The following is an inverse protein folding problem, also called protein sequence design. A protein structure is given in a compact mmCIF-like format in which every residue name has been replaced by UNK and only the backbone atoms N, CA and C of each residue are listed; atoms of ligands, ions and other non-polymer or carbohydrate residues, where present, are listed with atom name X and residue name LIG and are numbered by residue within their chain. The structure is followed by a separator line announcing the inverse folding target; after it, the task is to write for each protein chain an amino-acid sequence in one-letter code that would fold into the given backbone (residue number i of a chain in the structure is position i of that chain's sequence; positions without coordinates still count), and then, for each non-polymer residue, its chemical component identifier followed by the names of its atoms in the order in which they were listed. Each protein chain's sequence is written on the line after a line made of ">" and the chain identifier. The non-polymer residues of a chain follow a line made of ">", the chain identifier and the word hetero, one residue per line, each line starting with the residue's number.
data_IF_195710921315
#
_entry.id   IF_195710921315
#
_cell.length_a   1.000
_cell.length_b   1.000
_cell.length_c   1.000
_cell.angle_alpha   90.00
_cell.angle_beta   90.00
_cell.angle_gamma   90.00
#
_symmetry.space_group_name_H-M   'P 1'
#
loop_
_entity.id
_entity.type
_entity.pdbx_description
1 polymer ?
#
# COMPACT_ATOMS: atom_id res chain seq x y z
N UNK A 1 4.41 -16.15 -2.78
CA UNK A 1 3.35 -16.91 -3.08
C UNK A 1 2.19 -16.21 -2.02
N UNK A 2 1.16 -15.96 -3.47
CA UNK A 2 0.06 -14.99 -2.71
C UNK A 2 -0.46 -15.88 -1.78
N UNK A 3 -1.07 -15.05 -0.71
CA UNK A 3 -2.03 -15.55 0.30
C UNK A 3 -3.34 -16.29 -0.09
N UNK A 4 -3.43 -17.11 0.42
CA UNK A 4 -4.64 -17.91 -0.37
C UNK A 4 -6.54 -16.74 -0.62
N UNK A 5 -6.27 -16.19 0.58
CA UNK A 5 -7.66 -14.61 0.55
C UNK A 5 -7.56 -13.72 -0.73
N UNK A 6 -5.83 -13.92 -0.80
CA UNK A 6 -6.02 -12.80 -1.89
C UNK A 6 -5.94 -13.14 -3.31
N UNK A 7 -6.34 -15.06 -3.40
CA UNK A 7 -5.63 -15.42 -4.90
C UNK A 7 -6.99 -15.10 -5.47
N UNK A 8 -8.14 -15.14 -5.11
CA UNK A 8 -9.95 -15.02 -5.50
C UNK A 8 -9.21 -12.97 -6.44
N UNK A 9 -8.75 -12.03 -5.35
CA UNK A 9 -8.67 -11.12 -6.49
C UNK A 9 -7.74 -10.39 -7.33
N UNK A 10 -6.71 -11.77 -6.47
CA UNK A 10 -5.62 -11.69 -8.01
C UNK A 10 -6.00 -11.93 -8.85
N UNK A 11 -7.13 -13.39 -9.32
CA UNK A 11 -7.83 -13.71 -10.50
C UNK A 11 -8.28 -12.71 -11.22
N UNK A 12 -9.34 -12.13 -10.24
CA UNK A 12 -10.46 -11.01 -10.94
C UNK A 12 -9.36 -9.94 -11.35
N UNK A 13 -7.87 -9.82 -10.99
CA UNK A 13 -7.37 -8.89 -11.47
C UNK A 13 -6.45 -9.49 -12.65
N UNK A 14 -6.01 -10.27 -12.86
CA UNK A 14 -5.68 -10.57 -14.20
C UNK A 14 -6.28 -11.06 -15.20
N UNK A 15 -7.94 -11.31 -14.82
CA UNK A 15 -9.08 -10.89 -15.67
C UNK A 15 -9.55 -9.70 -15.85
N UNK A 16 -9.14 -8.58 -15.72
CA UNK A 16 -9.15 -7.33 -15.67
C UNK A 16 -7.99 -6.66 -16.68
N UNK A 17 -6.99 -7.16 -16.30
CA UNK A 17 -5.68 -6.64 -17.22
C UNK A 17 -5.98 -7.80 -18.46
N UNK A 18 -6.27 -9.08 -18.79
CA UNK A 18 -6.86 -8.92 -20.34
C UNK A 18 -8.06 -8.57 -20.91
N UNK A 19 -8.70 -8.02 -20.32
CA UNK A 19 -9.93 -7.20 -20.54
C UNK A 19 -9.38 -5.96 -21.30
N UNK A 20 -8.05 -5.90 -21.73
CA UNK A 20 -7.27 -4.16 -21.50
C UNK A 20 -7.24 -4.08 -23.27
N UNK A 21 -8.03 -3.05 -23.62
CA UNK A 21 -8.10 -2.65 -25.21
C UNK A 21 -6.69 -2.79 -26.01
N UNK A 22 -5.53 -2.31 -25.27
CA UNK A 22 -3.62 -1.95 -25.67
C UNK A 22 -3.19 -3.64 -25.82
N UNK A 23 -2.56 -3.19 -26.98
CA UNK A 23 -1.85 -4.64 -27.46
C UNK A 23 -0.72 -5.30 -26.09
N UNK A 24 -0.56 -6.39 -25.95
CA UNK A 24 -0.06 -6.71 -24.69
C UNK A 24 1.63 -6.00 -24.31
N UNK A 25 2.05 -5.73 -25.13
CA UNK A 25 3.38 -4.87 -24.82
C UNK A 25 2.99 -3.58 -24.47
N UNK A 26 1.97 -2.83 -24.20
CA UNK A 26 1.28 -1.61 -24.24
C UNK A 26 0.43 -1.31 -23.13
N UNK A 27 -0.20 -2.46 -22.65
CA UNK A 27 -0.80 -2.85 -21.21
C UNK A 27 -0.54 -2.05 -20.05
N UNK A 28 0.63 -2.06 -19.86
CA UNK A 28 1.72 -1.23 -19.04
C UNK A 28 1.21 0.35 -18.66
N UNK A 29 0.84 0.79 -19.56
CA UNK A 29 0.05 2.45 -19.85
C UNK A 29 -1.50 2.60 -19.31
N UNK A 30 -2.31 1.02 -19.48
CA UNK A 30 -3.48 1.19 -18.82
C UNK A 30 -3.28 0.46 -17.20
N UNK A 31 -2.29 -0.21 -16.77
CA UNK A 31 -2.18 -0.66 -15.66
C UNK A 31 -1.83 0.74 -14.90
N UNK A 32 -1.13 1.59 -15.22
CA UNK A 32 -0.74 2.62 -14.21
C UNK A 32 -0.89 4.04 -14.66
N UNK A 33 -2.30 3.57 -15.38
CA UNK A 33 -3.06 4.55 -15.56
C UNK A 33 -4.00 5.66 -14.32
N UNK A 34 -4.05 6.71 -14.13
CA UNK A 34 -3.97 7.02 -12.54
C UNK A 34 -2.69 6.82 -11.40
N UNK A 35 -2.06 6.43 -12.07
CA UNK A 35 -0.50 6.09 -10.97
C UNK A 35 -0.62 7.34 -9.98
N UNK A 36 -0.02 6.81 -8.97
CA UNK A 36 -0.60 8.16 -7.92
C UNK A 36 -0.81 9.59 -7.90
N UNK A 37 -2.15 9.63 -8.57
CA UNK A 37 -2.40 10.76 -8.67
C UNK A 37 -4.10 10.70 -8.36
N UNK A 38 -5.09 9.55 -9.36
CA UNK A 38 -6.32 9.11 -9.02
C UNK A 38 -6.37 8.01 -9.26
N UNK A 39 -7.95 6.89 -8.28
CA UNK A 39 -8.16 5.84 -8.53
C UNK A 39 -9.19 5.46 -9.94
N UNK A 40 -8.69 4.85 -10.98
CA UNK A 40 -10.03 4.47 -11.65
C UNK A 40 -11.05 3.59 -10.86
N UNK A 41 -12.31 3.74 -11.20
CA UNK A 41 -13.10 3.21 -10.63
C UNK A 41 -13.35 1.67 -11.09
N UNK A 42 -13.32 1.50 -11.74
CA UNK A 42 -13.25 -0.03 -11.58
C UNK A 42 -12.04 -1.22 -11.18
N UNK A 43 -10.88 -0.16 -10.66
CA UNK A 43 -9.96 -0.75 -9.75
C UNK A 43 -10.22 -0.64 -8.32
N UNK A 44 -11.56 -0.14 -7.77
CA UNK A 44 -11.91 0.16 -6.35
C UNK A 44 -12.02 -0.96 -5.86
N UNK A 45 -12.83 -1.92 -6.58
CA UNK A 45 -12.86 -3.43 -5.76
C UNK A 45 -11.69 -4.08 -5.46
N UNK A 46 -10.40 -3.89 -5.83
CA UNK A 46 -9.06 -4.54 -5.48
C UNK A 46 -8.73 -3.21 -4.14
N UNK A 47 -8.89 -2.78 -3.92
CA UNK A 47 -8.75 -1.59 -2.64
C UNK A 47 -9.53 -1.86 -1.33
N UNK A 48 -9.10 -3.01 -1.30
CA UNK A 48 -9.96 -3.97 0.23
C UNK A 48 -8.94 -3.38 1.72
N UNK A 49 -9.84 -3.70 2.57
CA UNK A 49 -9.18 -3.21 3.95
C UNK A 49 -8.01 -4.50 4.33
N UNK A 50 -7.94 -5.64 3.71
CA UNK A 50 -7.16 -6.70 3.64
C UNK A 50 -6.06 -6.42 3.12
N UNK A 51 -6.23 -5.92 1.66
CA UNK A 51 -5.34 -5.49 0.64
C UNK A 51 -4.55 -4.27 1.44
N UNK A 52 -5.30 -3.33 1.72
CA UNK A 52 -4.04 -2.02 2.49
C UNK A 52 -3.57 -2.90 3.99
N UNK A 53 -4.20 -3.14 4.49
CA UNK A 53 -2.83 -4.02 5.67
C UNK A 53 -1.91 -5.17 5.35
N UNK A 54 -1.83 -5.52 4.03
CA UNK A 54 -1.23 -6.46 3.59
C UNK A 54 0.19 -5.45 3.05
N UNK A 55 -0.05 -4.16 2.66
CA UNK A 55 1.21 -3.56 2.05
C UNK A 55 1.37 -2.24 2.55
N UNK A 56 0.77 -1.94 3.93
CA UNK A 56 0.89 -0.52 4.20
C UNK A 56 0.55 -1.17 5.54
N UNK A 57 1.72 0.04 6.21
CA UNK A 57 2.14 0.07 8.10
C UNK A 57 0.55 0.70 8.22
N UNK A 58 -0.63 0.11 8.59
CA UNK A 58 -1.90 0.31 9.93
C UNK A 58 -2.36 0.36 10.78
N UNK A 59 -2.91 0.86 11.71
CA UNK A 59 -2.93 0.24 12.98
C UNK A 59 -3.24 1.74 13.87
N UNK A 60 -2.93 1.29 15.42
CA UNK A 60 -2.54 2.73 16.25
C UNK A 60 -1.06 2.96 16.34
N UNK A 61 -0.89 4.07 16.99
CA UNK A 61 0.49 4.39 17.25
C UNK A 61 1.48 3.12 17.77
N UNK A 62 0.87 2.41 18.93
CA UNK A 62 1.72 0.65 19.13
C UNK A 62 1.70 0.07 18.41
N UNK A 63 0.43 -0.23 16.94
CA UNK A 63 1.10 -1.07 16.29
C UNK A 63 1.90 -0.56 15.07
N UNK A 64 1.90 0.78 14.92
CA UNK A 64 3.31 1.42 14.19
C UNK A 64 4.37 1.27 14.28
N UNK A 65 4.73 1.08 15.96
CA UNK A 65 6.23 1.22 16.77
C UNK A 65 6.13 -0.42 16.24
N UNK A 66 5.47 -1.22 16.61
CA UNK A 66 5.38 -2.83 16.70
C UNK A 66 5.98 -3.54 15.39
N UNK A 67 5.56 -2.56 14.08
CA UNK A 67 5.74 -3.02 13.15
C UNK A 67 7.42 -2.44 12.67
N UNK A 68 7.36 -1.01 13.13
CA UNK A 68 9.11 -0.80 12.99
C UNK A 68 9.70 -1.40 13.47
N UNK A 69 10.02 -1.69 14.66
CA UNK A 69 10.71 -2.73 15.35
C UNK A 69 10.81 -3.87 15.06
N UNK A 70 9.80 -4.40 14.56
CA UNK A 70 10.04 -5.90 13.18
C UNK A 70 11.11 -5.57 12.36
N UNK A 71 10.65 -4.48 11.34
CA UNK A 71 11.50 -3.88 10.85
C UNK A 71 12.96 -3.82 10.87
N UNK A 72 13.27 -3.23 12.17
CA UNK A 72 14.16 -3.08 12.46
C UNK A 72 15.24 -4.24 12.80
N UNK A 73 14.71 -5.47 13.55
CA UNK A 73 15.02 -6.26 13.98
C UNK A 73 15.48 -6.89 12.86
N UNK A 74 14.55 -6.88 11.87
CA UNK A 74 15.01 -7.96 10.68
C UNK A 74 16.09 -7.45 9.40
N UNK A 75 16.34 -6.18 10.07
CA UNK A 75 18.03 -5.47 9.64
C UNK A 75 17.45 -4.08 8.77
N UNK A 76 16.04 -3.81 8.79
CA UNK A 76 15.61 -2.55 8.15
C UNK A 76 16.43 -1.40 8.89
N UNK A 77 17.76 -0.10 8.27
CA UNK A 77 18.17 0.70 8.77
C UNK A 77 17.37 2.26 8.91
N UNK A 78 16.89 2.12 7.71
CA UNK A 78 15.61 3.51 7.20
C UNK A 78 14.54 3.07 6.98
N UNK A 79 13.20 4.06 7.06
CA UNK A 79 12.10 4.04 6.71
C UNK A 79 11.87 4.69 5.80
N UNK A 80 10.90 5.23 4.13
CA UNK A 80 10.33 6.45 3.95
C UNK A 80 9.57 6.60 4.28
N UNK A 81 8.63 7.11 4.80
CA UNK A 81 6.94 7.75 5.11
C UNK A 81 6.33 8.51 3.70
N UNK A 82 5.38 7.29 3.39
CA UNK A 82 4.96 8.31 2.03
C UNK A 82 3.05 7.95 2.88
N UNK A 83 2.42 8.78 3.44
CA UNK A 83 1.31 8.89 3.30
C UNK A 83 0.32 9.33 2.56
N UNK A 84 -0.77 9.19 2.65
CA UNK A 84 -2.09 10.00 1.43
C UNK A 84 -1.54 11.11 1.44
N UNK A 85 -1.37 12.05 0.35
CA UNK A 85 -1.59 13.51 -0.22
C UNK A 85 -2.41 14.32 0.92
N UNK A 86 -3.64 13.96 1.39
CA UNK A 86 -4.97 14.91 1.80
C UNK A 86 -4.50 15.01 3.35
N UNK A 87 -3.43 13.92 3.79
CA UNK A 87 -3.93 13.66 4.86
C UNK A 87 -2.00 13.36 5.79
N UNK A 88 -1.06 14.04 4.71
CA UNK A 88 0.41 13.97 4.96
C UNK A 88 1.38 14.69 6.23
N UNK A 89 0.19 15.96 6.41
CA UNK A 89 0.86 17.14 7.63
C UNK A 89 0.73 16.68 8.64
N UNK A 90 -0.49 16.05 8.79
CA UNK A 90 -0.98 14.85 10.09
C UNK A 90 -0.02 14.07 10.46
N UNK A 91 0.07 12.93 9.10
CA UNK A 91 0.69 12.11 9.54
C UNK A 91 2.16 11.94 9.41
N UNK A 92 3.00 13.37 9.09
CA UNK A 92 4.07 13.33 9.59
C UNK A 92 3.96 13.83 11.15
N UNK A 93 3.07 14.63 11.61
CA UNK A 93 3.42 15.22 13.03
C UNK A 93 2.86 13.96 13.97
N UNK A 94 2.13 13.41 13.31
CA UNK A 94 1.79 11.83 14.35
C UNK A 94 2.96 11.31 14.12
N UNK A 95 3.62 11.06 13.59
CA UNK A 95 4.81 9.90 13.13
C UNK A 95 5.91 10.64 14.17
N UNK A 96 6.36 12.04 14.30
CA UNK A 96 7.53 12.83 14.98
C UNK A 96 7.14 12.60 16.54
N UNK A 97 5.73 13.05 16.57
CA UNK A 97 5.20 12.79 18.18
C UNK A 97 5.42 11.74 18.57
N UNK A 98 4.45 10.72 18.13
CA UNK A 98 4.18 9.01 18.52
C UNK A 98 5.26 8.73 18.29
N UNK A 99 5.51 8.23 16.95
CA UNK A 99 6.49 7.05 16.64
C UNK A 99 7.95 7.51 16.99
N UNK A 100 8.90 8.77 16.30
CA UNK A 100 10.36 8.55 16.69
C UNK A 100 10.72 8.71 17.92
N UNK A 101 9.70 9.04 18.80
CA UNK A 101 10.25 9.36 20.15
C UNK A 101 10.09 8.38 21.23
N UNK A 102 9.67 6.99 20.35
CA UNK A 102 10.13 5.07 20.72
C UNK A 102 11.30 4.88 20.64
N UNK A 103 12.07 5.45 19.42
CA UNK A 103 13.40 4.88 19.11
C UNK A 103 14.33 5.89 19.21
N UNK A 104 14.88 6.53 20.40
CA UNK A 104 15.27 7.70 20.67
C UNK A 104 15.83 7.42 22.10
#
# INVERSE_FOLDING_TARGET
>A
MIPPHFKNLWDQYLDRVDSFTLPPEKRFRQIHDGHATYMIPEEKVFVTPEAIEAVCMVGSAEDIIDQVRTAADNGIKEINIMPAADHCREAYKDFAELIIPAFR
#
